data_IF_810944526676
#
_entry.id   IF_810944526676
#
_cell.length_a   1.000
_cell.length_b   1.000
_cell.length_c   1.000
_cell.angle_alpha   90.00
_cell.angle_beta   90.00
_cell.angle_gamma   90.00
#
_symmetry.space_group_name_H-M   'P 1'
#
loop_
_entity.id
_entity.type
_entity.pdbx_description
1 polymer ?
#
# COMPACT_ATOMS: atom_id res chain seq x y z
N UNK A 1 11.30 0.06 18.30
CA UNK A 1 10.36 -0.83 17.38
C UNK A 1 9.60 0.24 16.50
N UNK A 2 8.63 -0.18 15.86
CA UNK A 2 7.66 0.96 15.17
C UNK A 2 6.40 0.25 16.15
N UNK A 3 5.79 1.96 16.45
CA UNK A 3 4.58 2.03 17.75
C UNK A 3 3.31 2.53 16.38
N UNK A 4 3.63 2.77 15.13
CA UNK A 4 2.67 3.29 14.36
C UNK A 4 2.52 2.19 12.69
N UNK A 5 1.90 1.25 12.70
CA UNK A 5 2.07 1.09 11.11
C UNK A 5 0.81 1.60 10.26
N UNK A 6 1.35 1.66 9.31
CA UNK A 6 0.43 2.39 8.06
C UNK A 6 0.20 1.06 6.92
N UNK A 7 -0.90 0.91 6.78
CA UNK A 7 -1.13 0.10 5.18
C UNK A 7 -2.22 0.98 4.28
N UNK A 8 -1.59 0.98 3.17
CA UNK A 8 -2.57 1.22 1.94
C UNK A 8 -3.17 0.48 1.30
N UNK A 9 -4.48 0.23 0.64
CA UNK A 9 -5.19 -0.97 0.43
C UNK A 9 -5.79 -0.52 -0.48
N UNK A 10 -6.48 -1.57 -1.52
CA UNK A 10 -7.68 -1.03 -2.23
C UNK A 10 -8.11 -2.45 -2.72
N UNK A 11 -8.74 -2.68 -3.47
CA UNK A 11 -9.88 -3.97 -3.97
C UNK A 11 -8.88 -4.64 -4.36
N UNK A 12 -7.39 -4.85 -4.61
CA UNK A 12 -6.70 -5.86 -5.00
C UNK A 12 -6.07 -7.18 -4.76
N UNK A 13 -6.02 -8.08 -4.97
CA UNK A 13 -5.67 -9.45 -4.31
C UNK A 13 -4.10 -8.83 -3.12
N UNK A 14 -3.08 -8.18 -4.04
CA UNK A 14 -2.09 -7.79 -3.41
C UNK A 14 -2.35 -6.95 -2.48
N UNK A 15 -3.25 -5.86 -2.11
CA UNK A 15 -3.48 -4.88 -1.08
C UNK A 15 -3.92 -5.65 0.01
N UNK A 16 -5.02 -7.28 0.07
CA UNK A 16 -5.37 -8.26 1.19
C UNK A 16 -4.47 -8.19 1.49
N UNK A 17 -3.26 -9.13 0.82
CA UNK A 17 -1.81 -9.97 1.76
C UNK A 17 -1.54 -8.75 2.37
N UNK A 18 -1.05 -7.35 1.77
CA UNK A 18 -0.53 -6.19 2.36
C UNK A 18 -1.07 -5.85 3.62
N UNK A 19 -2.38 -5.72 3.86
CA UNK A 19 -3.06 -5.82 5.33
C UNK A 19 -3.19 -7.18 6.14
N UNK A 20 -3.27 -8.17 5.41
CA UNK A 20 -2.35 -9.67 6.64
C UNK A 20 -1.17 -9.27 7.17
N UNK A 21 -0.39 -8.44 6.08
CA UNK A 21 1.08 -8.67 6.81
C UNK A 21 1.44 -7.53 7.78
N UNK A 22 0.40 -6.56 7.51
CA UNK A 22 0.10 -5.44 8.51
C UNK A 22 0.10 -5.51 9.45
N UNK A 23 -1.35 -6.16 9.63
CA UNK A 23 -1.76 -6.53 11.11
C UNK A 23 -0.90 -7.80 11.60
N UNK A 24 0.04 -8.50 10.74
CA UNK A 24 0.60 -9.43 11.54
C UNK A 24 2.25 -8.63 12.42
N UNK A 25 2.87 -7.82 11.67
CA UNK A 25 3.49 -6.81 11.56
C UNK A 25 2.82 -6.04 13.08
N UNK A 26 2.03 -5.32 13.22
CA UNK A 26 1.10 -4.78 14.64
C UNK A 26 1.16 -5.11 15.56
N UNK A 27 0.66 -6.53 15.21
CA UNK A 27 0.68 -8.14 16.32
C UNK A 27 2.05 -7.89 17.15
N UNK A 28 3.07 -8.13 16.23
CA UNK A 28 4.29 -8.07 16.94
C UNK A 28 5.05 -7.41 17.68
N UNK A 29 4.73 -6.12 17.06
CA UNK A 29 4.97 -4.80 17.62
C UNK A 29 4.21 -4.36 18.45
N UNK A 30 3.33 -4.39 19.04
CA UNK A 30 2.27 -4.12 19.83
C UNK A 30 1.82 -2.77 19.18
N UNK A 31 1.99 -2.44 17.50
CA UNK A 31 1.45 -1.05 17.47
C UNK A 31 0.40 -0.85 16.92
N UNK A 32 0.12 0.27 16.42
CA UNK A 32 -1.54 0.74 16.45
C UNK A 32 -1.14 0.27 14.92
N UNK A 33 -2.48 -0.11 14.33
CA UNK A 33 -2.88 -0.18 12.45
C UNK A 33 -3.67 1.05 12.30
N UNK A 34 -2.72 1.56 11.18
CA UNK A 34 -3.55 2.81 10.43
C UNK A 34 -4.01 2.28 9.15
N UNK A 35 -4.87 2.16 8.80
CA UNK A 35 -5.60 1.75 7.26
C UNK A 35 -6.35 2.56 6.42
N UNK A 36 -5.59 3.13 5.52
CA UNK A 36 -5.96 4.00 4.37
C UNK A 36 -6.23 3.36 3.06
N UNK A 37 -7.20 4.19 2.47
CA UNK A 37 -7.96 3.91 1.02
C UNK A 37 -8.14 5.39 0.61
N UNK A 38 -7.35 5.73 -0.76
CA UNK A 38 -6.96 6.36 -1.58
C UNK A 38 -8.57 6.31 -2.34
N UNK A 39 -9.27 7.12 -2.79
CA UNK A 39 -9.71 7.23 -4.40
C UNK A 39 -8.84 7.95 -5.05
N UNK A 40 -8.97 7.02 -6.21
CA UNK A 40 -7.90 7.23 -7.45
C UNK A 40 -9.24 7.19 -8.62
N UNK A 41 -8.72 9.01 -8.76
CA UNK A 41 -9.55 9.48 -9.90
C UNK A 41 -9.24 9.41 -10.93
N UNK A 42 -7.82 8.79 -10.89
CA UNK A 42 -6.92 8.88 -12.56
C UNK A 42 -8.02 8.25 -13.62
N UNK A 43 -8.85 7.69 -13.38
CA UNK A 43 -10.03 6.99 -14.74
C UNK A 43 -10.75 8.25 -15.40
N UNK A 44 -10.81 9.43 -14.76
CA UNK A 44 -11.34 10.56 -15.47
C UNK A 44 -10.10 11.13 -16.31
N UNK A 45 -8.91 10.84 -16.28
CA UNK A 45 -8.10 11.55 -16.99
C UNK A 45 -8.04 10.63 -18.89
N UNK A 46 -8.27 9.19 -18.81
CA UNK A 46 -8.45 8.67 -20.12
C UNK A 46 -9.79 8.90 -20.78
N UNK A 47 -11.00 8.88 -19.68
CA UNK A 47 -12.78 9.48 -20.02
C UNK A 47 -12.77 10.76 -20.76
N UNK A 48 -12.05 10.74 -22.10
CA UNK A 48 -13.08 12.55 -22.95
C UNK A 48 -13.99 12.32 -22.93
N UNK A 49 -14.73 12.83 -22.18
CA UNK A 49 -16.22 13.43 -21.81
C UNK A 49 -16.17 13.45 -20.51
N UNK A 50 -17.15 14.16 -20.52
CA UNK A 50 -18.01 14.78 -19.11
C UNK A 50 -18.98 14.17 -18.98
N UNK A 51 -18.84 12.83 -18.71
CA UNK A 51 -20.05 12.25 -17.77
C UNK A 51 -20.05 12.61 -16.29
N UNK A 52 -20.88 12.73 -15.50
CA UNK A 52 -21.31 14.02 -14.81
C UNK A 52 -20.62 12.95 -13.53
N UNK A 53 -19.17 13.68 -13.25
CA UNK A 53 -18.39 13.65 -11.65
C UNK A 53 -19.39 12.89 -10.79
N UNK A 54 -20.41 14.09 -10.64
CA UNK A 54 -21.32 13.77 -9.22
C UNK A 54 -22.05 12.41 -9.50
N UNK A 55 -22.15 11.68 -10.25
CA UNK A 55 -23.19 10.22 -10.69
C UNK A 55 -21.82 8.78 -9.63
N UNK A 56 -20.58 9.58 -10.38
CA UNK A 56 -19.47 8.29 -10.14
C UNK A 56 -18.91 8.63 -8.43
N UNK A 57 -19.10 10.14 -7.60
CA UNK A 57 -18.38 10.19 -6.47
C UNK A 57 -18.72 9.39 -5.05
N UNK A 58 -20.39 9.24 -5.47
CA UNK A 58 -21.08 8.75 -3.94
C UNK A 58 -20.55 7.21 -4.34
N UNK A 59 -20.61 6.59 -5.02
CA UNK A 59 -20.30 5.02 -5.62
C UNK A 59 -18.86 4.72 -5.37
N UNK A 60 -17.86 5.49 -5.43
CA UNK A 60 -16.73 5.75 -5.06
C UNK A 60 -16.20 5.40 -3.90
N UNK A 61 -17.01 6.26 -3.11
CA UNK A 61 -16.75 6.68 -1.70
C UNK A 61 -17.60 5.19 -1.02
N UNK A 62 -18.43 4.75 -1.04
CA UNK A 62 -18.99 3.72 -1.05
C UNK A 62 -18.37 2.29 -0.72
N UNK A 63 -17.41 2.41 -1.88
CA UNK A 63 -16.63 1.35 -2.57
C UNK A 63 -15.38 1.54 -1.39
N UNK A 64 -14.83 2.76 -1.43
CA UNK A 64 -13.72 3.02 -0.18
C UNK A 64 -14.22 2.72 1.08
N UNK A 65 -15.38 2.78 1.81
CA UNK A 65 -16.09 2.41 2.94
C UNK A 65 -15.91 1.02 2.77
N UNK A 66 -16.83 0.29 2.25
CA UNK A 66 -16.51 -1.20 2.33
C UNK A 66 -15.20 -1.69 2.40
N UNK A 67 -14.17 -1.27 1.24
CA UNK A 67 -12.88 -1.84 1.45
C UNK A 67 -11.76 -1.46 2.97
N UNK A 68 -12.26 -0.30 3.48
CA UNK A 68 -11.93 0.11 5.30
C UNK A 68 -12.33 -0.89 5.96
N UNK A 69 -14.02 -0.97 5.67
CA UNK A 69 -14.88 -2.07 6.88
C UNK A 69 -14.35 -3.34 6.75
N UNK A 70 -13.74 -3.97 4.88
CA UNK A 70 -13.18 -5.41 5.47
C UNK A 70 -11.83 -5.11 6.23
N UNK A 71 -11.37 -4.02 6.03
CA UNK A 71 -9.53 -3.69 6.76
C UNK A 71 -10.06 -3.94 8.20
N UNK A 72 -11.22 -3.06 8.87
CA UNK A 72 -10.99 -3.02 10.18
C UNK A 72 -11.77 -4.64 10.83
N UNK A 73 -12.97 -5.07 10.38
CA UNK A 73 -13.10 -6.58 10.28
C UNK A 73 -12.07 -7.31 10.83
N UNK A 74 -11.04 -7.03 9.79
CA UNK A 74 -9.76 -8.18 9.92
C UNK A 74 -8.82 -7.69 11.04
N UNK A 75 -8.71 -6.76 11.73
CA UNK A 75 -7.79 -5.91 12.26
C UNK A 75 -8.41 -6.51 13.39
N UNK A 76 -9.52 -5.65 13.78
CA UNK A 76 -10.56 -6.24 14.57
C UNK A 76 -10.72 -7.82 15.71
N UNK A 77 -10.62 -8.65 14.33
CA UNK A 77 -11.03 -10.18 14.55
C UNK A 77 -9.83 -10.68 15.57
N UNK A 78 -8.40 -10.08 15.31
CA UNK A 78 -7.36 -10.52 16.19
C UNK A 78 -7.22 -9.04 17.42
N UNK A 79 -8.03 -8.10 17.81
CA UNK A 79 -7.87 -7.64 18.82
C UNK A 79 -7.02 -5.81 18.88
N UNK A 80 -6.54 -6.01 17.53
CA UNK A 80 -5.70 -5.13 17.19
C UNK A 80 -6.46 -3.68 17.68
N UNK A 81 -5.69 -2.17 18.10
CA UNK A 81 -6.38 -0.86 17.44
C UNK A 81 -5.84 -0.75 16.66
N UNK A 82 -6.86 -0.20 15.78
CA UNK A 82 -6.82 0.76 13.96
C UNK A 82 -7.68 1.51 14.26
N UNK A 83 -7.20 2.23 13.47
CA UNK A 83 -8.28 3.41 12.78
C UNK A 83 -8.23 3.56 11.01
N UNK A 84 -9.39 3.88 10.46
CA UNK A 84 -9.51 3.74 9.53
C UNK A 84 -9.46 5.13 8.44
N UNK A 85 -9.02 5.43 7.47
CA UNK A 85 -9.37 6.87 6.87
C UNK A 85 -9.55 7.02 5.56
N UNK A 86 -10.81 7.48 4.78
CA UNK A 86 -10.60 7.63 3.56
C UNK A 86 -10.32 8.64 2.94
N UNK A 87 -9.45 8.93 1.80
CA UNK A 87 -9.13 9.79 1.65
C UNK A 87 -9.79 10.32 -0.22
N UNK A 88 -10.90 10.95 0.04
CA UNK A 88 -11.93 11.44 -1.34
C UNK A 88 -10.98 13.02 -1.60
N UNK A 89 -9.95 13.22 -2.29
CA UNK A 89 -9.28 14.42 -2.81
C UNK A 89 -9.44 14.07 -4.18
N UNK A 90 -10.11 15.24 -5.27
CA UNK A 90 -9.96 15.11 -6.17
C UNK A 90 -8.48 15.67 -6.91
N UNK A 91 -7.96 15.90 -6.11
CA UNK A 91 -6.51 16.06 -6.13
C UNK A 91 -4.97 14.85 -6.40
N UNK A 92 -6.18 13.77 -5.89
CA UNK A 92 -5.11 12.58 -6.59
C UNK A 92 -5.41 12.17 -7.69
N UNK A 93 -5.66 12.91 -8.59
CA UNK A 93 -5.48 12.12 -10.09
C UNK A 93 -4.11 12.34 -10.40
N UNK A 94 -4.13 10.98 -10.51
CA UNK A 94 -2.76 10.67 -11.24
C UNK A 94 -1.13 10.50 -9.66
N UNK A 95 -2.10 10.57 -8.62
CA UNK A 95 -1.28 11.16 -7.45
C UNK A 95 -1.60 10.27 -6.31
N UNK A 96 -1.79 9.14 -6.36
CA UNK A 96 -2.39 8.73 -5.08
C UNK A 96 -1.07 8.19 -4.28
N UNK A 97 0.09 8.25 -4.50
CA UNK A 97 1.52 8.16 -4.23
C UNK A 97 1.72 9.33 -3.35
N UNK A 98 1.71 9.97 -3.66
CA UNK A 98 1.93 11.22 -3.00
C UNK A 98 0.93 11.77 -1.59
N UNK A 99 -0.21 11.33 -1.26
CA UNK A 99 -1.37 11.35 -0.70
C UNK A 99 -1.12 10.28 0.37
N UNK A 100 -0.64 9.20 -0.31
CA UNK A 100 0.09 8.15 1.02
C UNK A 100 1.44 8.32 1.74
N UNK A 101 2.35 9.23 0.58
CA UNK A 101 3.14 10.17 1.33
C UNK A 101 3.09 11.31 2.43
N UNK A 102 1.69 12.28 2.03
CA UNK A 102 1.35 13.16 3.36
C UNK A 102 1.08 12.35 4.69
N UNK A 103 -0.19 11.86 4.22
CA UNK A 103 -0.55 10.71 5.27
C UNK A 103 0.21 10.20 6.03
N UNK A 104 1.15 9.60 5.39
CA UNK A 104 2.46 9.02 6.18
C UNK A 104 2.80 9.92 7.48
N UNK A 105 3.40 10.84 6.63
CA UNK A 105 4.21 11.79 8.31
C UNK A 105 2.41 12.43 8.81
N UNK A 106 1.87 12.68 8.27
CA UNK A 106 0.58 13.09 9.16
C UNK A 106 0.11 12.40 10.53
N UNK A 107 0.06 11.13 10.07
CA UNK A 107 -0.51 10.74 10.99
C UNK A 107 0.59 9.90 11.76
N UNK A 108 1.89 10.49 11.13
CA UNK A 108 3.04 10.02 11.83
C UNK A 108 3.87 8.04 12.21
N UNK A 109 3.40 8.07 10.68
CA UNK A 109 3.68 6.24 10.80
C UNK A 109 4.86 5.85 10.49
N UNK A 110 5.95 4.87 11.47
CA UNK A 110 7.08 4.51 11.80
C UNK A 110 6.95 3.87 10.29
N UNK A 111 6.53 3.22 9.43
CA UNK A 111 6.75 2.10 8.31
C UNK A 111 5.15 1.78 7.46
N UNK A 112 5.46 2.12 6.16
CA UNK A 112 4.10 1.77 5.46
C UNK A 112 4.14 0.22 4.66
N UNK A 113 2.89 -0.52 4.66
CA UNK A 113 2.74 -1.31 3.97
C UNK A 113 1.67 -1.15 2.03
N UNK A 114 2.39 -1.96 1.75
CA UNK A 114 1.64 -1.87 0.25
C UNK A 114 1.58 -3.12 -0.36
N UNK A 115 0.77 -3.36 -1.39
CA UNK A 115 1.01 -4.27 -2.31
C UNK A 115 2.04 -3.89 -3.44
N UNK A 116 2.39 -4.56 -4.38
CA UNK A 116 3.42 -4.36 -5.11
C UNK A 116 2.78 -4.42 -6.31
N UNK A 117 1.12 -4.30 -6.31
CA UNK A 117 0.02 -4.27 -7.64
C UNK A 117 -1.16 -3.72 -7.06
N UNK A 118 -2.08 -2.78 -7.83
CA UNK A 118 -3.09 -2.55 -7.22
C UNK A 118 -4.16 -3.06 -8.48
N UNK A 119 -5.63 -2.76 -8.67
CA UNK A 119 -6.28 -3.02 -9.65
C UNK A 119 -6.32 -3.06 -10.68
N UNK A 120 -5.31 -2.26 -11.26
CA UNK A 120 -4.44 -2.78 -12.76
C UNK A 120 -3.51 -3.21 -12.90
N UNK A 121 -3.20 -4.19 -12.25
CA UNK A 121 -1.82 -4.57 -12.16
C UNK A 121 -1.71 -5.24 -13.61
N UNK A 122 -0.81 -5.26 -14.42
CA UNK A 122 -0.51 -6.17 -15.59
C UNK A 122 0.55 -6.93 -15.30
N UNK A 123 -0.27 -8.42 -15.46
CA UNK A 123 0.93 -9.71 -15.02
C UNK A 123 2.85 -9.55 -15.77
N UNK A 124 2.53 -8.41 -16.01
CA UNK A 124 4.27 -8.88 -16.37
C UNK A 124 5.15 -7.59 -16.16
N UNK A 125 4.39 -6.54 -15.20
CA UNK A 125 5.17 -5.61 -14.47
C UNK A 125 5.69 -6.11 -13.06
N UNK A 126 6.54 -6.07 -12.67
CA UNK A 126 6.83 -6.19 -11.05
C UNK A 126 6.57 -5.71 -10.07
N UNK A 127 6.20 -4.17 -10.55
CA UNK A 127 5.75 -3.01 -9.24
C UNK A 127 4.88 -2.30 -9.90
N UNK A 128 3.82 -1.50 -9.58
CA UNK A 128 2.56 -0.54 -9.94
C UNK A 128 3.40 1.04 -9.60
N UNK A 129 2.51 1.52 -10.70
CA UNK A 129 3.30 2.78 -10.00
C UNK A 129 3.36 3.69 -8.94
N UNK A 130 1.93 3.13 -8.40
CA UNK A 130 2.10 4.09 -6.59
C UNK A 130 3.40 2.90 -5.79
N UNK A 131 3.17 1.99 -6.27
CA UNK A 131 4.57 1.13 -5.51
C UNK A 131 5.56 1.47 -5.40
N UNK A 132 6.32 1.90 -6.89
CA UNK A 132 7.22 2.29 -7.33
C UNK A 132 8.14 3.49 -6.67
N UNK A 133 6.71 4.27 -6.66
CA UNK A 133 7.11 5.53 -6.26
C UNK A 133 6.89 6.21 -4.70
N UNK A 134 5.78 5.15 -3.84
CA UNK A 134 6.45 5.15 -2.23
C UNK A 134 7.87 4.42 -2.16
N UNK A 135 8.25 3.47 -2.77
CA UNK A 135 9.55 2.51 -2.53
C UNK A 135 10.51 3.70 -2.69
N UNK A 136 10.85 4.76 -3.72
CA UNK A 136 11.46 6.24 -4.20
C UNK A 136 11.51 6.60 -2.89
N UNK A 137 10.05 7.32 -2.45
CA UNK A 137 10.06 8.47 -2.41
C UNK A 137 9.11 8.64 -0.54
N UNK A 138 9.25 7.69 -0.30
CA UNK A 138 8.61 7.65 1.17
C UNK A 138 9.24 8.38 2.37
N UNK A 139 8.40 9.07 3.31
CA UNK A 139 9.78 9.38 4.33
C UNK A 139 9.91 8.58 5.46
N UNK A 140 9.01 7.02 5.21
CA UNK A 140 9.51 6.24 6.37
C UNK A 140 9.87 4.43 5.13
N UNK A 141 10.08 3.41 6.00
CA UNK A 141 10.48 2.35 5.19
C UNK A 141 9.28 1.82 4.69
N UNK A 142 8.90 1.63 3.34
CA UNK A 142 8.36 0.31 2.59
C UNK A 142 8.53 -0.78 2.68
N UNK A 143 7.22 -1.33 3.07
CA UNK A 143 7.16 -3.05 3.10
C UNK A 143 6.21 -3.03 1.69
N UNK A 144 6.75 -3.82 0.14
CA UNK A 144 5.91 -4.25 -0.84
C UNK A 144 6.08 -5.62 -0.31
N UNK A 145 4.43 -6.14 -0.78
CA UNK A 145 4.00 -7.51 -0.51
C UNK A 145 3.88 -7.64 -1.65
N UNK A 146 3.81 -9.09 -2.14
CA UNK A 146 3.94 -9.68 -3.57
C UNK A 146 2.55 -10.48 -3.99
N UNK A 147 1.95 -10.90 -4.69
CA UNK A 147 1.32 -11.86 -5.35
C UNK A 147 1.96 -12.78 -5.38
N UNK A 148 1.70 -14.57 -4.47
CA UNK A 148 3.26 -15.36 -4.80
C UNK A 148 2.82 -16.09 -6.00
N UNK A 149 2.44 -15.52 -7.43
CA UNK A 149 2.14 -16.14 -9.18
C UNK A 149 2.95 -15.56 -10.03
N UNK A 150 4.24 -14.30 -9.26
CA UNK A 150 5.33 -13.44 -10.44
C UNK A 150 6.37 -13.60 -10.04
N UNK A 151 7.31 -14.45 -10.91
CA UNK A 151 8.49 -14.57 -10.99
C UNK A 151 9.53 -13.18 -11.27
N UNK A 152 10.56 -12.56 -10.98
CA UNK A 152 11.51 -11.36 -11.20
C UNK A 152 11.94 -11.44 -12.51
N UNK A 153 11.44 -11.17 -13.63
CA UNK A 153 12.63 -10.56 -14.70
C UNK A 153 14.16 -9.57 -14.32
N UNK A 154 14.93 -10.88 -15.15
CA UNK A 154 16.81 -9.92 -14.35
C UNK A 154 16.92 -8.59 -14.49
N UNK A 155 16.26 -8.20 -15.37
CA UNK A 155 16.25 -5.91 -15.27
C UNK A 155 16.37 -5.54 -14.74
N UNK A 156 15.17 -5.94 -13.60
CA UNK A 156 14.76 -4.84 -12.45
C UNK A 156 14.73 -5.57 -11.13
N UNK A 157 16.06 -7.13 -10.90
CA UNK A 157 16.50 -7.43 -9.81
C UNK A 157 17.62 -6.16 -9.89
N UNK A 158 17.99 -5.45 -10.55
CA UNK A 158 19.28 -4.32 -10.18
C UNK A 158 18.75 -3.24 -9.93
N UNK A 159 17.70 -2.67 -10.14
CA UNK A 159 16.85 -1.63 -9.21
C UNK A 159 17.20 -1.97 -7.51
N UNK A 160 16.59 -3.19 -7.42
CA UNK A 160 16.54 -3.28 -5.45
C UNK A 160 18.62 -3.78 -5.33
N UNK A 161 19.32 -3.92 -5.88
CA UNK A 161 20.92 -3.88 -5.86
C UNK A 161 20.93 -5.43 -5.46
N UNK A 162 21.65 -6.42 -6.69
CA UNK A 162 21.67 -7.46 -6.88
C UNK A 162 22.40 -8.28 -5.68
N UNK A 163 22.83 -8.28 -4.20
CA UNK A 163 23.91 -8.62 -3.29
C UNK A 163 23.73 -8.89 -2.28
N UNK A 164 22.14 -8.63 -1.45
CA UNK A 164 21.54 -8.83 -0.27
C UNK A 164 20.02 -9.22 -0.20
N UNK A 165 20.19 -10.00 -1.03
CA UNK A 165 18.54 -10.81 -1.20
C UNK A 165 18.45 -11.89 -0.22
N UNK A 166 18.02 -11.11 1.20
CA UNK A 166 17.39 -11.56 2.24
C UNK A 166 15.94 -11.47 1.91
N UNK A 167 15.61 -12.04 0.98
CA UNK A 167 13.68 -11.97 0.96
C UNK A 167 13.17 -13.28 1.63
N UNK A 168 12.29 -12.74 3.20
CA UNK A 168 11.40 -13.36 3.70
C UNK A 168 9.99 -13.39 2.43
N UNK A 169 10.34 -14.68 1.83
CA UNK A 169 9.12 -14.94 0.54
C UNK A 169 8.74 -13.61 -0.24
N UNK A 170 7.58 -13.66 -0.07
CA UNK A 170 6.57 -12.53 -1.11
C UNK A 170 6.64 -11.07 -0.42
N UNK A 171 7.46 -10.89 0.49
CA UNK A 171 7.54 -9.78 0.91
C UNK A 171 9.05 -8.48 0.91
N UNK A 172 9.14 -7.42 0.60
CA UNK A 172 10.54 -6.55 0.37
C UNK A 172 10.15 -5.53 1.62
N UNK A 173 11.51 -5.16 1.96
CA UNK A 173 11.79 -3.81 2.65
C UNK A 173 12.51 -3.16 2.17
N UNK A 174 11.75 -1.71 1.95
CA UNK A 174 12.84 -0.76 1.08
C UNK A 174 13.03 0.78 1.96
N UNK A 175 14.11 1.90 1.63
CA UNK A 175 13.83 2.78 2.29
C UNK A 175 14.63 3.79 0.94
N UNK A 176 14.19 4.81 0.61
CA UNK A 176 14.98 5.55 -0.17
C UNK A 176 15.29 5.06 -1.50
N UNK A 177 14.57 3.93 -1.83
CA UNK A 177 14.97 3.20 -3.21
C UNK A 177 15.96 2.03 -2.85
N UNK A 178 16.29 2.07 -1.58
CA UNK A 178 17.62 0.60 -1.13
C UNK A 178 16.55 -0.60 -0.65
N UNK A 179 17.00 -1.47 -0.34
CA UNK A 179 16.65 -2.33 -0.13
C UNK A 179 17.11 -2.36 1.71
N UNK A 180 16.13 -2.84 2.50
CA UNK A 180 17.11 -3.09 3.75
C UNK A 180 16.65 -4.17 4.54
N UNK A 181 17.44 -4.72 4.97
CA UNK A 181 17.41 -6.12 5.86
C UNK A 181 16.17 -5.98 6.38
N UNK A 182 15.32 -6.90 6.21
CA UNK A 182 13.75 -7.47 7.00
C UNK A 182 14.30 -7.36 8.39
N UNK A 183 13.21 -7.23 9.05
CA UNK A 183 12.90 -6.77 10.84
C UNK A 183 13.02 -8.44 10.90
N UNK A 184 13.64 -9.00 11.83
CA UNK A 184 13.85 -10.60 12.16
C UNK A 184 14.45 -10.53 13.20
N UNK A 185 14.38 -10.84 14.59
CA UNK A 185 15.11 -10.72 15.43
C UNK A 185 15.66 -12.00 15.78
N UNK A 186 16.66 -12.10 15.98
CA UNK A 186 17.19 -13.44 16.18
C UNK A 186 17.00 -14.60 16.79
#
# INVERSE_FOLDING_TARGET
>A
MHQHVLVAIDDSPCARRALSEAISLASACHAELEILHVIDYSFLQYDFGYGDFGDFRPQLIAGGESILQEGAEAAGAVGLQHHETLIDDLATMGNVADRVNEYARDCGADIVVIGTHGRHGLKRMLLGSVAESLARDCPVPVVLVRDSAAAVPAAQSAYFGARDQRFRGNVITCFGGKLIAGFGGT
#
